data_IF_789800532614
#
_entry.id   IF_789800532614
#
_cell.length_a   1.000
_cell.length_b   1.000
_cell.length_c   1.000
_cell.angle_alpha   90.00
_cell.angle_beta   90.00
_cell.angle_gamma   90.00
#
_symmetry.space_group_name_H-M   'P 1'
#
loop_
_entity.id
_entity.type
_entity.pdbx_description
1 polymer ?
#
# COMPACT_ATOMS: atom_id res chain seq x y z
N UNK A 1 -13.11 -3.04 -24.41
CA UNK A 1 -13.44 -2.12 -23.18
C UNK A 1 -12.27 -3.34 -21.98
N UNK A 2 -11.01 -2.91 -21.45
CA UNK A 2 -10.40 -3.90 -21.21
C UNK A 2 -11.07 -4.13 -19.02
N UNK A 3 -11.53 -4.74 -19.07
CA UNK A 3 -11.75 -4.98 -17.67
C UNK A 3 -10.75 -5.90 -16.56
N UNK A 4 -10.82 -5.16 -15.39
CA UNK A 4 -9.86 -4.94 -14.59
C UNK A 4 -10.56 -5.63 -13.26
N UNK A 5 -10.02 -6.60 -12.71
CA UNK A 5 -10.38 -8.11 -11.70
C UNK A 5 -10.08 -7.05 -10.23
N UNK A 6 -10.38 -7.84 -9.50
CA UNK A 6 -10.02 -7.41 -7.61
C UNK A 6 -8.48 -8.62 -7.87
N UNK A 7 -7.70 -7.90 -7.56
CA UNK A 7 -6.90 -9.04 -6.20
C UNK A 7 -6.56 -9.64 -5.39
N UNK A 8 -7.06 -10.92 -4.36
CA UNK A 8 -7.42 -11.22 -3.43
C UNK A 8 -6.78 -12.46 -3.53
N UNK A 9 -5.99 -13.20 -1.85
CA UNK A 9 -5.24 -14.21 -1.56
C UNK A 9 -4.53 -14.47 -2.83
N UNK A 10 -3.45 -13.55 -3.59
CA UNK A 10 -2.95 -14.33 -4.86
C UNK A 10 -3.93 -14.47 -6.00
N UNK A 11 -4.82 -14.56 -5.92
CA UNK A 11 -5.88 -14.43 -7.67
C UNK A 11 -6.34 -12.94 -7.41
N UNK A 12 -6.80 -12.84 -9.29
CA UNK A 12 -7.38 -12.11 -9.88
C UNK A 12 -8.91 -13.06 -10.07
N UNK A 13 -9.91 -12.36 -9.18
CA UNK A 13 -10.90 -12.39 -9.05
C UNK A 13 -11.87 -11.45 -9.63
N UNK A 14 -13.07 -11.45 -10.25
CA UNK A 14 -14.13 -10.83 -11.18
C UNK A 14 -14.86 -10.64 -10.03
N UNK A 15 -15.76 -9.44 -10.39
CA UNK A 15 -16.77 -9.09 -9.34
C UNK A 15 -18.47 -8.39 -10.18
N UNK A 16 -19.25 -9.08 -9.48
CA UNK A 16 -20.88 -8.63 -9.93
C UNK A 16 -20.89 -7.61 -10.31
N UNK A 17 -20.44 -6.54 -9.50
CA UNK A 17 -20.22 -4.83 -10.04
C UNK A 17 -19.02 -4.73 -10.77
N UNK A 18 -18.94 -3.96 -11.97
CA UNK A 18 -18.04 -3.09 -12.43
C UNK A 18 -17.81 -1.52 -12.15
N UNK A 19 -17.15 -0.57 -11.82
CA UNK A 19 -17.34 0.68 -12.64
C UNK A 19 -16.52 1.04 -13.37
N UNK A 20 -17.38 2.14 -14.04
CA UNK A 20 -16.59 3.11 -15.69
C UNK A 20 -15.53 3.65 -15.12
N UNK A 21 -13.79 3.74 -15.44
CA UNK A 21 -13.04 4.86 -15.25
C UNK A 21 -13.39 5.92 -16.74
N UNK A 22 -13.39 7.04 -16.36
CA UNK A 22 -13.55 7.46 -17.39
C UNK A 22 -12.33 8.99 -17.72
N UNK A 23 -11.85 9.15 -18.16
CA UNK A 23 -10.89 10.42 -18.36
C UNK A 23 -11.70 11.27 -18.38
N UNK A 24 -11.87 12.42 -17.22
CA UNK A 24 -12.24 13.71 -17.01
C UNK A 24 -11.67 15.00 -17.78
N UNK A 25 -10.72 14.31 -18.73
CA UNK A 25 -10.36 15.74 -19.81
C UNK A 25 -10.96 14.94 -21.07
N UNK A 26 -11.51 13.85 -21.62
CA UNK A 26 -12.18 13.33 -22.38
C UNK A 26 -13.23 12.68 -21.97
N UNK A 27 -14.59 12.45 -22.35
CA UNK A 27 -15.56 11.62 -21.60
C UNK A 27 -15.53 10.46 -22.33
N UNK A 28 -15.16 10.73 -23.70
CA UNK A 28 -15.40 9.94 -24.66
C UNK A 28 -14.35 8.83 -24.55
N UNK A 29 -13.19 8.88 -23.99
CA UNK A 29 -12.15 8.17 -23.55
C UNK A 29 -12.20 7.81 -21.96
N UNK A 30 -12.40 6.22 -22.21
CA UNK A 30 -12.51 4.99 -21.10
C UNK A 30 -11.37 4.22 -21.20
N UNK A 31 -11.14 4.15 -19.81
CA UNK A 31 -9.72 3.80 -19.23
C UNK A 31 -10.05 2.23 -19.13
N UNK A 32 -11.18 2.06 -18.16
CA UNK A 32 -10.82 0.41 -18.34
C UNK A 32 -12.34 0.02 -17.11
N UNK A 33 -13.24 -0.59 -17.12
CA UNK A 33 -14.15 -0.99 -16.13
C UNK A 33 -13.19 -2.07 -14.98
N UNK A 34 -13.57 -1.43 -14.03
CA UNK A 34 -13.17 -2.17 -12.77
C UNK A 34 -14.10 -2.49 -11.58
N UNK A 35 -13.37 -3.73 -11.14
CA UNK A 35 -14.14 -4.54 -10.33
C UNK A 35 -14.06 -3.67 -9.01
N UNK A 36 -16.10 -4.12 -8.72
CA UNK A 36 -16.29 -3.27 -7.21
C UNK A 36 -16.66 -4.51 -6.64
N UNK A 37 -15.88 -4.44 -5.44
CA UNK A 37 -15.78 -5.79 -4.84
C UNK A 37 -16.46 -5.45 -3.39
N UNK A 38 -17.50 -6.52 -3.14
CA UNK A 38 -18.87 -6.73 -2.12
C UNK A 38 -18.18 -7.34 -1.13
N UNK A 39 -19.32 -7.50 -0.08
CA UNK A 39 -18.66 -7.84 1.45
C UNK A 39 -17.95 -9.32 1.37
N UNK A 40 -18.45 -10.20 0.55
CA UNK A 40 -17.65 -11.48 0.49
C UNK A 40 -16.78 -11.38 0.15
N UNK A 41 -16.60 -10.67 -1.08
CA UNK A 41 -14.66 -10.40 -1.25
C UNK A 41 -13.99 -9.51 -0.07
N UNK A 42 -14.57 -8.48 -0.35
CA UNK A 42 -14.15 -7.92 1.23
C UNK A 42 -13.81 -8.61 2.19
N UNK A 43 -14.95 -9.93 3.04
CA UNK A 43 -14.77 -10.43 3.94
C UNK A 43 -13.38 -11.57 3.74
N UNK A 44 -13.11 -11.85 2.36
CA UNK A 44 -12.24 -13.10 1.99
C UNK A 44 -11.00 -12.34 2.00
N UNK A 45 -10.77 -11.16 1.40
CA UNK A 45 -9.66 -10.75 1.42
C UNK A 45 -9.17 -10.16 2.97
N UNK A 46 -9.92 -9.94 3.88
CA UNK A 46 -9.37 -9.64 5.19
C UNK A 46 -9.23 -11.16 6.08
N UNK A 47 -9.97 -12.34 5.64
CA UNK A 47 -9.49 -13.36 5.77
C UNK A 47 -8.26 -13.80 5.59
N UNK A 48 -7.63 -13.39 4.38
CA UNK A 48 -6.52 -14.01 3.77
C UNK A 48 -5.39 -13.00 4.32
N UNK A 49 -5.62 -11.62 3.97
CA UNK A 49 -4.59 -11.23 5.33
C UNK A 49 -4.43 -11.11 6.51
N UNK A 50 -5.08 -11.81 7.03
CA UNK A 50 -4.82 -12.13 8.52
C UNK A 50 -4.72 -13.60 8.58
N UNK A 51 -5.05 -14.60 7.62
CA UNK A 51 -4.02 -15.39 7.82
C UNK A 51 -2.00 -15.64 7.03
N UNK A 52 -2.22 -14.19 5.95
CA UNK A 52 -0.74 -14.27 6.10
C UNK A 52 -0.05 -13.27 6.89
N UNK A 53 -0.70 -12.99 7.80
CA UNK A 53 0.38 -11.97 8.80
C UNK A 53 1.31 -12.81 9.56
N UNK A 54 0.82 -13.43 10.37
CA UNK A 54 2.17 -14.25 10.96
C UNK A 54 3.09 -14.73 10.08
N UNK A 55 2.88 -15.09 9.08
CA UNK A 55 4.40 -15.30 8.25
C UNK A 55 4.86 -14.07 7.61
N UNK A 56 4.64 -12.75 7.72
CA UNK A 56 4.88 -11.71 7.38
C UNK A 56 5.47 -10.94 8.44
N UNK A 57 4.84 -10.91 9.84
CA UNK A 57 5.35 -10.66 11.04
C UNK A 57 6.53 -11.36 11.52
N UNK A 58 6.90 -12.33 11.49
CA UNK A 58 8.33 -13.25 11.88
C UNK A 58 9.17 -12.80 10.34
N UNK A 59 8.89 -12.40 9.23
CA UNK A 59 9.97 -12.03 7.99
C UNK A 59 11.54 -11.20 8.66
N UNK A 60 11.94 -11.78 8.14
CA UNK A 60 13.04 -10.74 8.52
C UNK A 60 13.31 -9.16 7.78
N UNK A 61 14.06 -8.11 8.78
CA UNK A 61 14.34 -7.25 8.30
C UNK A 61 14.71 -6.74 6.48
N UNK A 62 16.00 -7.91 6.23
CA UNK A 62 16.00 -8.07 5.05
C UNK A 62 15.46 -8.29 4.26
N UNK A 63 14.68 -9.70 4.40
CA UNK A 63 12.94 -9.56 3.32
C UNK A 63 12.50 -8.63 3.59
N UNK A 64 12.05 -7.79 3.93
CA UNK A 64 10.90 -6.50 4.04
C UNK A 64 11.67 -5.40 3.11
N UNK A 65 13.19 -5.31 3.37
CA UNK A 65 13.93 -4.44 3.18
C UNK A 65 14.09 -4.58 1.27
N UNK A 66 14.41 -6.20 0.68
CA UNK A 66 14.67 -6.58 -0.69
C UNK A 66 12.91 -5.91 -1.36
N UNK A 67 11.78 -7.18 -0.59
CA UNK A 67 10.62 -6.51 -1.30
C UNK A 67 10.50 -4.84 -1.44
N UNK A 68 10.19 -4.34 -0.99
CA UNK A 68 9.75 -2.99 -0.90
C UNK A 68 10.70 -1.88 -1.84
N UNK A 69 12.15 -2.33 -1.73
CA UNK A 69 12.98 -1.96 -2.70
C UNK A 69 13.09 -2.38 -4.34
N UNK A 70 12.64 -3.48 -4.57
CA UNK A 70 12.75 -4.27 -5.86
C UNK A 70 10.78 -3.46 -5.82
N UNK A 71 9.67 -2.91 -5.37
CA UNK A 71 8.40 -2.69 -5.43
C UNK A 71 9.33 -0.84 -5.94
N UNK A 72 9.53 -0.01 -5.22
CA UNK A 72 10.19 1.16 -5.76
C UNK A 72 11.03 1.05 -6.57
N UNK A 73 12.13 0.27 -7.23
CA UNK A 73 12.99 -0.22 -8.50
C UNK A 73 11.33 -0.21 -9.25
N UNK A 74 10.57 -0.33 -9.02
CA UNK A 74 9.62 -1.28 -10.13
C UNK A 74 8.83 0.43 -10.62
N UNK A 75 8.61 1.02 -9.57
CA UNK A 75 7.62 1.71 -9.74
C UNK A 75 8.16 2.75 -10.16
N UNK A 76 9.83 3.20 -10.01
CA UNK A 76 10.34 4.17 -10.77
C UNK A 76 11.06 3.85 -12.33
N UNK A 77 11.23 2.53 -12.49
CA UNK A 77 11.40 2.04 -14.02
C UNK A 77 10.65 2.31 -14.63
N UNK A 78 8.97 2.24 -14.31
CA UNK A 78 7.84 2.66 -15.37
C UNK A 78 7.14 4.01 -15.11
N UNK A 79 7.67 5.03 -14.12
CA UNK A 79 7.11 6.42 -13.91
C UNK A 79 6.62 6.86 -15.02
N UNK A 80 7.02 7.00 -15.90
CA UNK A 80 6.43 7.56 -16.95
C UNK A 80 5.30 7.16 -17.44
N UNK A 81 5.43 5.49 -17.59
CA UNK A 81 4.08 4.71 -18.13
C UNK A 81 2.95 5.19 -16.96
N UNK A 82 3.42 4.70 -16.29
CA UNK A 82 2.56 5.15 -14.41
C UNK A 82 2.26 6.36 -14.66
N UNK A 83 2.86 7.43 -14.82
CA UNK A 83 2.54 8.46 -15.03
C UNK A 83 1.22 9.22 -16.08
N UNK A 84 1.44 8.23 -17.20
CA UNK A 84 0.84 8.71 -18.15
C UNK A 84 -0.43 8.42 -18.13
N UNK A 85 -0.60 6.89 -17.81
CA UNK A 85 -2.14 6.44 -16.87
C UNK A 85 -2.35 7.42 -15.89
N UNK A 86 -2.06 7.45 -14.86
CA UNK A 86 -2.37 8.33 -13.92
C UNK A 86 -2.91 9.58 -14.17
N UNK A 87 -2.08 10.46 -15.11
CA UNK A 87 -2.97 11.75 -15.94
C UNK A 87 -4.22 11.46 -16.53
N UNK A 88 -4.09 10.40 -17.02
CA UNK A 88 -5.45 9.91 -17.91
C UNK A 88 -6.55 9.68 -16.80
N UNK A 89 -6.25 8.85 -15.94
CA UNK A 89 -7.09 8.59 -14.89
C UNK A 89 -7.84 9.66 -13.98
N UNK A 90 -7.04 10.70 -13.66
CA UNK A 90 -7.43 11.95 -12.42
C UNK A 90 -7.28 13.17 -13.28
N UNK A 91 -7.11 13.77 -14.47
CA UNK A 91 -7.00 14.59 -15.20
C UNK A 91 -5.70 15.73 -14.73
N UNK A 92 -5.11 15.22 -14.08
CA UNK A 92 -3.44 15.76 -13.63
C UNK A 92 -2.92 15.89 -14.96
N UNK A 93 -1.92 17.65 -14.66
CA UNK A 93 -1.03 17.74 -16.25
C UNK A 93 -0.15 15.85 -15.84
N UNK A 94 0.76 15.98 -17.06
CA UNK A 94 1.74 14.91 -17.23
C UNK A 94 3.15 14.94 -16.20
N UNK A 95 3.39 15.82 -15.94
CA UNK A 95 4.38 16.30 -15.22
C UNK A 95 4.27 16.06 -13.68
N UNK A 96 2.85 16.78 -13.41
CA UNK A 96 2.50 15.81 -11.84
C UNK A 96 2.60 14.99 -11.63
N UNK A 97 1.64 14.07 -12.61
CA UNK A 97 1.71 12.55 -12.39
C UNK A 97 2.80 11.86 -12.56
N UNK A 98 3.92 12.49 -13.26
CA UNK A 98 5.22 11.39 -13.38
C UNK A 98 5.32 12.07 -11.79
N UNK A 99 5.63 12.86 -11.45
CA UNK A 99 6.02 13.18 -10.12
C UNK A 99 5.64 12.65 -9.15
N UNK A 100 4.28 12.37 -9.12
CA UNK A 100 3.92 11.46 -8.29
C UNK A 100 4.08 10.15 -7.82
N UNK A 101 3.66 9.54 -9.33
CA UNK A 101 4.58 8.24 -9.55
C UNK A 101 6.32 8.20 -8.84
N UNK A 102 6.61 8.94 -9.35
CA UNK A 102 7.97 9.16 -8.89
C UNK A 102 8.42 9.53 -7.06
N UNK A 103 7.12 9.94 -6.42
CA UNK A 103 7.17 10.32 -5.11
C UNK A 103 7.12 8.92 -4.58
N UNK A 104 5.59 7.99 -5.30
CA UNK A 104 5.20 6.95 -4.64
C UNK A 104 6.73 6.22 -4.62
N UNK A 105 7.26 5.76 -5.67
CA UNK A 105 8.38 4.92 -5.80
C UNK A 105 9.46 5.11 -4.92
N UNK A 106 9.56 6.49 -4.09
CA UNK A 106 10.82 7.05 -3.27
C UNK A 106 10.21 6.70 -1.81
N UNK A 107 9.16 6.32 -1.84
CA UNK A 107 8.46 6.00 -0.66
C UNK A 107 8.70 4.83 -0.46
N UNK A 108 8.66 3.65 -1.12
CA UNK A 108 8.93 2.20 -1.19
C UNK A 108 10.20 2.24 -0.47
N UNK A 109 11.24 3.29 -1.20
CA UNK A 109 12.66 3.06 -1.21
C UNK A 109 12.73 3.64 0.69
N UNK A 110 12.63 4.57 0.46
CA UNK A 110 12.33 4.99 2.15
C UNK A 110 12.15 4.11 3.01
N UNK A 111 10.65 3.58 3.04
CA UNK A 111 10.80 2.15 3.75
C UNK A 111 11.70 1.32 4.11
N UNK A 112 11.22 0.68 3.22
CA UNK A 112 13.13 -0.26 2.79
C UNK A 112 14.18 -0.39 3.34
N UNK A 113 14.55 1.09 3.46
CA UNK A 113 15.98 1.54 4.20
C UNK A 113 15.16 1.06 6.03
N UNK A 114 13.67 1.87 6.20
CA UNK A 114 13.40 1.93 7.40
C UNK A 114 13.67 0.40 7.99
N UNK A 115 13.38 -0.54 7.34
CA UNK A 115 13.09 -1.89 7.80
C UNK A 115 14.34 -2.29 8.16
N UNK A 116 15.46 -2.00 7.41
CA UNK A 116 17.02 -2.32 8.45
C UNK A 116 17.25 -1.45 9.88
N UNK A 117 16.44 -0.30 9.99
CA UNK A 117 16.35 0.77 11.00
C UNK A 117 15.59 0.58 12.43
N UNK A 118 14.72 -0.34 12.46
CA UNK A 118 14.17 -0.94 13.44
C UNK A 118 14.80 -1.50 14.76
N UNK A 119 16.16 -0.67 15.66
CA UNK A 119 16.42 -0.49 15.99
C UNK A 119 15.88 -0.57 17.86
N UNK A 120 16.31 -1.02 18.50
CA UNK A 120 16.02 -1.16 19.92
C UNK A 120 16.76 -0.50 21.04
N UNK A 121 16.78 -0.01 22.08
CA UNK A 121 17.59 0.40 23.58
C UNK A 121 17.84 -0.12 24.38
N UNK A 122 19.06 -0.49 24.94
CA UNK A 122 18.91 -0.85 26.19
C UNK A 122 19.40 0.05 27.50
N UNK A 123 18.81 0.17 28.20
CA UNK A 123 19.10 1.29 29.48
C UNK A 123 19.42 0.46 30.78
N UNK A 124 20.43 1.18 31.55
CA UNK A 124 20.86 0.40 32.82
C UNK A 124 18.97 0.81 33.61
N UNK A 125 19.49 -0.69 34.75
CA UNK A 125 18.15 -0.96 35.60
C UNK A 125 18.78 0.27 36.90
N UNK A 126 17.65 0.52 37.97
CA UNK A 126 18.06 0.86 39.02
C UNK A 126 18.30 -0.14 40.14
N UNK A 127 17.80 -1.46 39.78
CA UNK A 127 18.27 -2.60 40.50
C UNK A 127 19.47 -3.12 39.93
N UNK A 128 20.29 -3.65 40.78
CA UNK A 128 21.44 -4.46 40.21
C UNK A 128 21.34 -5.69 39.32
N UNK A 129 21.97 -5.82 38.78
CA UNK A 129 22.02 -7.37 37.67
C UNK A 129 21.41 -7.05 37.12
N UNK A 130 20.24 -6.14 36.59
CA UNK A 130 19.29 -6.12 35.72
C UNK A 130 19.51 -5.02 34.59
N UNK A 131 18.92 -5.00 33.14
CA UNK A 131 18.67 -3.93 32.45
C UNK A 131 17.55 -4.22 31.84
N UNK A 132 17.06 -2.90 31.32
CA UNK A 132 15.90 -2.45 30.34
C UNK A 132 16.25 -2.69 29.27
N UNK A 133 15.27 -3.05 28.09
CA UNK A 133 15.31 -3.62 26.79
C UNK A 133 14.22 -2.82 25.96
N UNK A 134 14.08 -1.83 25.05
CA UNK A 134 13.09 -1.55 24.40
C UNK A 134 13.05 -2.09 22.78
N UNK A 135 11.97 -2.20 22.09
CA UNK A 135 11.93 -2.62 21.14
C UNK A 135 10.97 -2.42 20.18
N UNK A 136 10.46 -1.64 18.55
CA UNK A 136 9.52 -1.96 18.09
C UNK A 136 9.34 -3.22 17.48
N UNK A 137 8.05 -3.62 18.01
CA UNK A 137 7.49 -4.61 17.00
C UNK A 137 6.01 -4.03 16.12
N UNK A 138 5.58 -5.35 15.27
CA UNK A 138 4.63 -5.10 14.39
C UNK A 138 3.03 -5.16 14.92
N UNK A 139 2.37 -4.37 14.87
CA UNK A 139 1.13 -3.76 15.87
C UNK A 139 0.06 -4.80 15.35
N UNK A 140 -0.22 -5.33 13.89
CA UNK A 140 -1.31 -5.76 13.27
C UNK A 140 -1.18 -5.74 11.76
N UNK A 141 -2.30 -6.04 11.46
CA UNK A 141 -2.52 -6.10 9.84
C UNK A 141 -3.25 -4.31 9.81
N UNK A 142 -3.28 -4.00 8.71
CA UNK A 142 -3.71 -2.28 8.58
C UNK A 142 -4.79 -2.55 7.22
N UNK A 143 -6.03 -2.39 7.13
CA UNK A 143 -6.70 -1.75 6.22
C UNK A 143 -6.19 -0.74 5.69
N UNK A 144 -6.21 -0.05 4.45
CA UNK A 144 -5.94 1.00 3.62
C UNK A 144 -6.90 1.19 2.91
N UNK A 145 -7.89 2.54 2.48
CA UNK A 145 -8.50 3.01 1.74
C UNK A 145 -7.65 3.69 0.85
N UNK A 146 -7.68 3.82 -0.35
CA UNK A 146 -7.02 4.72 -1.34
C UNK A 146 -7.71 5.48 -1.99
N UNK A 147 -8.03 6.73 -2.27
CA UNK A 147 -8.69 7.68 -2.24
C UNK A 147 -8.48 8.50 -3.46
N UNK A 148 -9.22 8.46 -4.24
CA UNK A 148 -8.78 9.30 -5.67
C UNK A 148 -9.08 10.77 -5.83
N UNK A 149 -9.20 11.62 -4.59
CA UNK A 149 -9.58 13.22 -4.66
C UNK A 149 -10.18 13.36 -3.04
N UNK A 150 -9.43 14.26 -2.40
CA UNK A 150 -9.51 14.44 -1.29
C UNK A 150 -10.61 13.82 -0.65
N UNK A 151 -9.81 12.46 0.20
CA UNK A 151 -10.59 12.20 1.52
C UNK A 151 -9.82 13.56 2.18
N UNK A 152 -10.51 14.11 2.99
CA UNK A 152 -10.18 14.76 4.55
C UNK A 152 -9.51 13.88 4.97
N UNK A 153 -8.32 14.64 6.28
CA UNK A 153 -7.46 13.24 6.54
C UNK A 153 -7.98 13.94 7.81
N UNK A 154 -8.97 13.24 7.90
CA UNK A 154 -10.25 13.02 9.21
C UNK A 154 -10.53 12.19 9.68
N UNK A 155 -10.80 10.75 9.35
CA UNK A 155 -11.03 9.33 8.99
C UNK A 155 -9.76 8.19 9.18
N UNK A 156 -8.55 9.02 8.93
CA UNK A 156 -7.27 7.49 9.60
C UNK A 156 -6.90 7.72 10.82
N UNK A 157 -7.51 7.59 11.39
CA UNK A 157 -8.00 8.18 13.08
C UNK A 157 -7.83 6.76 13.55
N UNK A 158 -6.01 6.51 13.62
CA UNK A 158 -5.45 5.09 14.53
C UNK A 158 -6.26 5.25 15.62
N UNK A 159 -7.24 4.09 16.24
CA UNK A 159 -7.73 4.19 17.44
C UNK A 159 -7.86 2.45 17.67
N UNK A 160 -6.99 1.93 17.66
CA UNK A 160 -7.21 0.33 18.28
C UNK A 160 -5.57 0.16 19.12
N UNK A 161 -6.31 1.12 20.37
CA UNK A 161 -5.60 0.75 21.82
C UNK A 161 -6.33 1.05 23.04
N UNK A 162 -6.72 -0.02 23.82
CA UNK A 162 -8.49 -0.85 23.49
C UNK A 162 -9.33 0.20 24.20
#
# INVERSE_FOLDING_TARGET
MNQFTNFIAGEWLPAERVKRNVNPSDLDDVIGEFAQADADQTQRAIAAARAAFPKWSHSTPQQRFDLLDQAGSTILARKFELGKLLAREEGKTLSEATAEVGRAGQIFKFFAGEALRLGGEIMPSVRPDMTVETGRRVIGMNDAACGTRRASVESCGAMAVP
#
